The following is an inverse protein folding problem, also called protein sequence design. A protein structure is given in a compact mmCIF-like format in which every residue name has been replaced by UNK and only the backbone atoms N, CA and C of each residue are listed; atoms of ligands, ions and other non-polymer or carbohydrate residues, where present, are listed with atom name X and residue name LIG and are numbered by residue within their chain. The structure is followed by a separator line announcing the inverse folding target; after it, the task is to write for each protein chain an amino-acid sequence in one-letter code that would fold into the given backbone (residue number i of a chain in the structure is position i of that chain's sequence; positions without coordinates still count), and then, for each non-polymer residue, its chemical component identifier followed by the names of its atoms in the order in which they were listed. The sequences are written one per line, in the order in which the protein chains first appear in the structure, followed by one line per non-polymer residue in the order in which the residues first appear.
data_IF_407995064322
#
_entry.id   IF_407995064322
#
_cell.length_a   1.000
_cell.length_b   1.000
_cell.length_c   1.000
_cell.angle_alpha   90.00
_cell.angle_beta   90.00
_cell.angle_gamma   90.00
#
_symmetry.space_group_name_H-M   'P 1'
#
loop_
_entity.id
_entity.type
_entity.pdbx_description
1 polymer ?
#
# COMPACT_ATOMS: atom_id res chain seq x y z
N UNK A 1 42.53 -30.32 11.61
CA UNK A 1 42.03 -31.28 12.48
C UNK A 1 40.18 -30.97 13.23
N UNK A 2 39.47 -31.31 12.27
CA UNK A 2 38.38 -31.78 12.72
C UNK A 2 36.97 -30.92 11.99
N UNK A 3 36.53 -31.82 10.83
CA UNK A 3 35.17 -31.51 9.80
C UNK A 3 34.28 -31.82 10.71
N UNK A 4 33.11 -30.72 10.59
CA UNK A 4 31.92 -31.85 10.47
C UNK A 4 30.93 -31.04 9.11
N UNK A 5 30.56 -32.46 8.79
CA UNK A 5 29.60 -32.77 7.11
C UNK A 5 28.29 -31.87 8.08
N UNK A 6 28.14 -30.99 6.61
CA UNK A 6 26.80 -30.72 6.60
C UNK A 6 26.23 -31.51 5.31
N UNK A 7 25.19 -32.61 5.14
CA UNK A 7 24.74 -33.39 4.07
C UNK A 7 23.67 -32.57 3.77
N UNK A 8 24.31 -32.57 2.13
CA UNK A 8 23.33 -31.56 1.20
C UNK A 8 22.45 -32.23 0.93
N UNK A 9 20.98 -32.65 1.12
CA UNK A 9 20.26 -33.27 0.26
C UNK A 9 19.54 -32.63 -0.55
N UNK A 10 20.03 -32.52 -1.88
CA UNK A 10 19.88 -32.33 -2.96
C UNK A 10 18.92 -32.96 -3.67
N UNK A 11 17.59 -31.90 -3.39
CA UNK A 11 16.31 -32.20 -4.51
C UNK A 11 16.20 -30.95 -5.49
N UNK A 12 16.62 -31.62 -6.24
CA UNK A 12 16.34 -31.22 -7.73
C UNK A 12 15.41 -31.02 -7.65
N UNK A 13 14.49 -29.66 -8.12
CA UNK A 13 13.51 -29.06 -8.60
C UNK A 13 13.72 -28.32 -9.00
N UNK A 14 14.06 -28.51 -11.06
CA UNK A 14 14.17 -28.11 -11.96
C UNK A 14 12.69 -26.84 -12.79
N UNK A 15 12.92 -25.93 -11.82
CA UNK A 15 12.45 -24.44 -12.27
C UNK A 15 12.67 -23.99 -13.51
N UNK A 16 11.67 -24.84 -14.31
CA UNK A 16 11.45 -24.45 -16.08
C UNK A 16 11.11 -22.87 -15.76
N UNK A 17 11.78 -22.08 -15.78
CA UNK A 17 11.35 -20.44 -16.06
C UNK A 17 10.16 -20.77 -17.62
N UNK A 18 8.95 -20.56 -17.67
CA UNK A 18 8.19 -20.66 -18.40
C UNK A 18 8.25 -19.22 -18.54
N UNK A 19 8.91 -17.92 -19.07
CA UNK A 19 8.08 -16.48 -18.97
C UNK A 19 7.22 -16.82 -19.94
N UNK A 20 5.98 -16.63 -19.53
CA UNK A 20 4.78 -16.61 -20.35
C UNK A 20 4.38 -15.03 -19.75
N UNK A 21 5.03 -14.46 -21.19
CA UNK A 21 3.90 -13.27 -21.01
C UNK A 21 2.51 -13.89 -21.60
N UNK A 22 1.52 -13.66 -20.38
CA UNK A 22 0.05 -14.08 -20.67
C UNK A 22 -0.79 -12.87 -21.13
N UNK A 23 -0.11 -12.46 -22.60
CA UNK A 23 -0.88 -11.66 -23.40
C UNK A 23 -2.46 -12.28 -23.40
N UNK A 24 -3.41 -11.70 -22.25
CA UNK A 24 -4.68 -12.42 -22.44
C UNK A 24 -5.41 -12.03 -23.72
N UNK A 25 -5.15 -12.90 -25.05
CA UNK A 25 -5.48 -13.17 -26.09
C UNK A 25 -6.94 -12.64 -25.87
N UNK A 26 -7.80 -12.08 -25.36
CA UNK A 26 -9.17 -11.37 -25.47
C UNK A 26 -9.28 -10.20 -26.15
N UNK A 27 -8.96 -10.78 -27.96
CA UNK A 27 -9.34 -10.07 -29.17
C UNK A 27 -9.51 -8.59 -29.09
N UNK A 28 -8.19 -8.49 -29.08
CA UNK A 28 -7.85 -6.49 -28.88
C UNK A 28 -7.55 -6.61 -30.62
N UNK A 29 -7.99 -7.73 -31.32
CA UNK A 29 -8.50 -7.52 -32.60
C UNK A 29 -9.30 -6.77 -33.15
N UNK A 30 -10.66 -6.99 -32.42
CA UNK A 30 -11.52 -5.78 -32.73
C UNK A 30 -11.30 -3.95 -32.25
N UNK A 31 -10.01 -3.94 -31.84
CA UNK A 31 -9.75 -2.54 -31.51
C UNK A 31 -8.59 -2.07 -32.41
N UNK A 32 -8.21 -2.98 -33.29
CA UNK A 32 -7.03 -3.02 -34.19
C UNK A 32 -7.50 -3.03 -35.58
N UNK A 33 -8.73 -3.30 -35.48
CA UNK A 33 -9.56 -2.94 -37.30
C UNK A 33 -9.10 -1.32 -37.77
N UNK A 34 -8.22 -1.79 -38.44
CA UNK A 34 -7.89 -0.29 -39.29
C UNK A 34 -8.84 0.07 -40.28
N UNK A 35 -9.56 1.29 -40.32
CA UNK A 35 -11.00 1.56 -41.00
C UNK A 35 -9.78 2.51 -42.08
N UNK A 36 -10.50 2.63 -43.50
CA UNK A 36 -9.89 3.86 -44.29
C UNK A 36 -10.70 5.25 -43.63
N UNK A 37 -9.85 5.95 -43.08
CA UNK A 37 -9.95 7.49 -43.22
C UNK A 37 -10.39 8.00 -44.31
N UNK A 38 -12.08 8.24 -44.68
CA UNK A 38 -12.09 8.96 -45.50
C UNK A 38 -11.78 10.32 -45.42
N UNK A 39 -10.80 11.14 -46.08
CA UNK A 39 -10.57 13.01 -45.49
C UNK A 39 -11.78 13.51 -46.32
N UNK A 40 -12.54 12.81 -47.09
CA UNK A 40 -13.19 14.12 -47.54
C UNK A 40 -14.92 13.80 -46.87
N UNK A 41 -15.23 12.70 -46.43
CA UNK A 41 -16.14 12.38 -45.37
C UNK A 41 -15.76 12.02 -43.65
N UNK A 42 -15.19 12.62 -43.06
CA UNK A 42 -14.93 12.44 -41.55
C UNK A 42 -15.96 12.46 -40.68
N UNK A 43 -16.42 11.16 -40.09
CA UNK A 43 -17.28 11.25 -38.96
C UNK A 43 -17.21 12.04 -38.29
N UNK A 44 -18.21 12.32 -37.54
CA UNK A 44 -18.25 14.36 -36.55
C UNK A 44 -17.30 13.53 -35.46
N UNK A 45 -16.54 14.76 -34.98
CA UNK A 45 -15.64 14.66 -33.62
C UNK A 45 -16.93 13.89 -32.71
N UNK A 46 -15.99 12.97 -32.03
CA UNK A 46 -16.82 12.96 -30.78
C UNK A 46 -17.59 14.34 -29.75
N UNK A 47 -18.74 14.10 -29.41
CA UNK A 47 -19.37 14.84 -28.81
C UNK A 47 -18.67 15.50 -27.59
N UNK A 48 -17.96 17.06 -27.54
CA UNK A 48 -17.12 17.54 -26.26
C UNK A 48 -17.69 17.10 -24.87
N UNK A 49 -18.06 16.37 -24.33
CA UNK A 49 -18.68 16.76 -22.91
C UNK A 49 -17.75 17.90 -21.77
N UNK A 50 -18.48 18.84 -21.83
CA UNK A 50 -17.84 19.97 -20.87
C UNK A 50 -17.65 19.81 -19.78
N UNK A 51 -16.61 19.76 -18.90
CA UNK A 51 -16.21 19.40 -17.78
C UNK A 51 -17.10 20.07 -16.70
N UNK A 52 -17.97 19.53 -15.66
CA UNK A 52 -19.16 19.61 -15.12
C UNK A 52 -18.05 19.72 -13.34
N UNK A 53 -17.11 18.93 -13.33
CA UNK A 53 -16.64 18.87 -11.96
C UNK A 53 -16.32 20.34 -11.54
N UNK A 54 -16.41 20.52 -10.03
CA UNK A 54 -15.37 21.41 -9.20
C UNK A 54 -14.58 20.84 -8.08
N UNK A 55 -13.15 20.88 -8.90
CA UNK A 55 -12.12 20.33 -8.36
C UNK A 55 -11.72 20.70 -7.50
N UNK A 56 -10.76 20.06 -6.56
CA UNK A 56 -10.21 20.14 -5.12
C UNK A 56 -11.00 19.53 -3.87
N UNK A 57 -10.65 19.51 -2.88
CA UNK A 57 -10.84 19.43 -1.53
C UNK A 57 -12.24 19.25 -1.06
N UNK A 58 -12.74 18.55 -0.93
CA UNK A 58 -14.58 18.12 -0.23
C UNK A 58 -14.72 18.66 0.90
N UNK A 59 -13.79 17.88 1.77
CA UNK A 59 -14.20 18.74 3.10
C UNK A 59 -13.33 19.89 3.64
N UNK A 60 -14.30 20.72 4.42
CA UNK A 60 -14.16 22.05 5.04
C UNK A 60 -13.19 22.37 5.89
N UNK A 61 -11.87 22.43 5.44
CA UNK A 61 -10.90 22.96 6.44
C UNK A 61 -11.05 24.35 7.35
N UNK A 62 -11.47 24.09 8.45
CA UNK A 62 -11.47 25.21 9.54
C UNK A 62 -9.86 25.86 9.55
N UNK A 63 -8.93 25.02 9.70
CA UNK A 63 -7.21 25.75 10.07
C UNK A 63 -6.33 25.11 8.49
N UNK A 64 -5.34 25.59 8.24
CA UNK A 64 -4.07 24.81 7.17
C UNK A 64 -3.41 24.19 8.17
N UNK A 65 -3.50 23.54 9.27
CA UNK A 65 -2.58 22.75 10.08
C UNK A 65 -2.40 21.65 9.36
N UNK A 66 -0.84 21.09 8.98
CA UNK A 66 -0.68 20.14 8.47
C UNK A 66 -0.35 18.22 9.15
N UNK A 67 -1.41 18.79 10.60
CA UNK A 67 -2.23 17.93 11.43
C UNK A 67 -3.62 17.40 10.95
N UNK A 68 -4.07 18.67 10.31
CA UNK A 68 -5.74 18.48 10.18
C UNK A 68 -6.06 17.52 8.81
N UNK A 69 -4.85 18.13 7.61
CA UNK A 69 -4.22 17.26 6.47
C UNK A 69 -4.28 16.07 6.65
N UNK A 70 -3.31 15.46 7.60
CA UNK A 70 -3.02 14.23 8.04
C UNK A 70 -4.42 13.21 8.17
N UNK A 71 -5.22 14.42 8.97
CA UNK A 71 -6.48 13.44 9.53
C UNK A 71 -7.78 12.91 9.06
N UNK A 72 -7.37 13.72 7.40
CA UNK A 72 -8.45 13.44 6.73
C UNK A 72 -8.08 12.09 5.96
N UNK A 73 -6.84 11.97 5.89
CA UNK A 73 -5.89 10.49 5.71
C UNK A 73 -5.96 9.08 6.49
N UNK A 74 -5.85 9.59 8.31
CA UNK A 74 -5.53 9.11 8.99
C UNK A 74 -6.64 9.61 9.99
N UNK A 75 -7.63 9.49 9.99
CA UNK A 75 -9.00 9.62 11.17
C UNK A 75 -9.09 8.82 11.86
N UNK A 76 -9.40 9.15 13.46
CA UNK A 76 -9.18 8.54 14.64
C UNK A 76 -9.97 6.99 14.43
N UNK A 77 -10.92 6.59 13.39
CA UNK A 77 -11.75 5.27 13.80
C UNK A 77 -10.40 4.58 13.00
N UNK A 78 -9.50 5.15 11.88
CA UNK A 78 -8.20 3.73 10.93
C UNK A 78 -7.24 3.72 12.12
N UNK A 79 -6.66 4.85 12.76
CA UNK A 79 -5.94 4.30 13.84
C UNK A 79 -6.33 3.87 14.88
N UNK A 80 -7.03 3.67 15.70
CA UNK A 80 -8.00 3.10 16.63
C UNK A 80 -8.04 1.72 16.00
N UNK A 81 -8.38 1.56 14.81
CA UNK A 81 -9.12 0.04 14.59
C UNK A 81 -7.07 -0.21 14.20
N UNK A 82 -6.22 0.57 13.75
CA UNK A 82 -4.90 -0.43 13.94
C UNK A 82 -4.31 -0.78 15.53
N UNK A 83 -4.80 0.32 16.53
CA UNK A 83 -4.22 -0.31 17.54
C UNK A 83 -4.88 -1.35 17.94
N UNK A 84 -6.24 -1.25 17.87
CA UNK A 84 -6.99 -2.18 18.53
C UNK A 84 -6.47 -3.66 17.39
N UNK A 85 -6.21 -4.05 16.78
CA UNK A 85 -5.64 -4.84 15.68
C UNK A 85 -3.99 -5.21 16.36
N UNK A 86 -3.33 -4.25 16.58
CA UNK A 86 -1.80 -4.97 17.02
C UNK A 86 -2.03 -4.82 18.42
N UNK A 87 -2.83 -4.62 19.34
CA UNK A 87 -3.04 -5.31 20.72
C UNK A 87 -3.10 -6.50 20.51
N UNK A 88 -4.32 -6.85 20.21
CA UNK A 88 -4.96 -8.54 19.49
C UNK A 88 -4.02 -9.38 19.25
N UNK A 89 -2.98 -9.04 18.23
CA UNK A 89 -1.67 -9.90 17.41
C UNK A 89 -0.99 -9.91 18.59
N UNK A 90 -0.29 -8.96 19.48
CA UNK A 90 0.18 -9.25 20.48
C UNK A 90 -0.23 -9.93 21.17
N UNK A 91 -1.38 -10.29 21.82
CA UNK A 91 -1.57 -10.83 22.59
C UNK A 91 -1.83 -12.06 22.66
N UNK A 92 -2.61 -12.70 21.47
CA UNK A 92 -2.24 -13.78 20.55
C UNK A 92 -0.38 -14.22 20.32
N UNK A 93 0.28 -13.84 20.42
CA UNK A 93 1.37 -13.47 20.31
C UNK A 93 2.21 -14.52 21.31
N UNK A 94 1.87 -13.81 22.22
CA UNK A 94 2.12 -13.93 23.97
C UNK A 94 1.79 -14.85 24.66
N UNK A 95 0.53 -15.47 24.30
CA UNK A 95 -0.42 -16.75 24.65
C UNK A 95 -0.33 -18.05 23.71
N UNK A 96 0.22 -17.78 22.43
CA UNK A 96 0.60 -18.59 21.86
C UNK A 96 2.10 -19.23 21.69
N UNK A 97 2.49 -18.37 22.55
CA UNK A 97 4.43 -18.48 22.50
C UNK A 97 4.45 -19.19 23.75
N UNK A 98 6.12 -19.76 23.99
CA UNK A 98 6.65 -20.31 25.25
C UNK A 98 7.84 -18.71 25.30
N UNK A 99 7.69 -18.24 25.76
CA UNK A 99 8.60 -16.96 25.76
C UNK A 99 8.94 -16.98 27.66
N UNK A 100 10.21 -17.18 27.58
CA UNK A 100 11.17 -16.40 28.83
C UNK A 100 10.53 -15.31 29.28
N UNK A 101 10.92 -15.55 30.80
CA UNK A 101 10.49 -14.25 31.56
C UNK A 101 10.86 -12.77 31.06
N UNK A 102 12.28 -13.13 30.71
CA UNK A 102 12.97 -11.86 30.26
C UNK A 102 12.76 -11.42 28.60
N UNK A 103 11.66 -12.26 28.26
CA UNK A 103 11.23 -11.67 26.61
C UNK A 103 10.86 -10.26 26.54
N UNK A 104 11.07 -9.41 25.77
CA UNK A 104 10.92 -7.88 25.38
C UNK A 104 9.15 -8.06 25.35
N UNK A 105 8.71 -9.73 24.92
CA UNK A 105 7.50 -9.56 24.36
C UNK A 105 6.79 -10.31 25.17
N UNK A 106 7.12 -10.44 26.66
CA UNK A 106 6.09 -10.61 27.78
C UNK A 106 6.26 -9.12 28.44
N UNK A 107 6.52 -7.83 28.05
CA UNK A 107 6.52 -6.62 28.47
C UNK A 107 5.72 -5.74 27.64
N UNK A 108 4.91 -6.20 26.80
CA UNK A 108 3.60 -5.91 25.62
C UNK A 108 2.90 -4.64 27.08
N UNK A 109 2.56 -3.72 26.78
CA UNK A 109 1.74 -3.00 26.90
C UNK A 109 1.23 -2.32 25.94
N UNK A 110 -0.47 -2.29 26.27
CA UNK A 110 -1.55 -2.24 24.80
C UNK A 110 -1.07 -0.71 24.16
N UNK A 111 -1.35 -0.69 23.49
CA UNK A 111 -0.81 0.89 23.01
C UNK A 111 -2.64 1.50 22.32
N UNK A 112 -2.24 2.44 22.53
CA UNK A 112 -3.71 3.30 22.26
C UNK A 112 -3.44 4.20 20.51
N UNK A 113 -4.42 4.61 20.44
CA UNK A 113 -4.57 5.37 19.00
C UNK A 113 -3.31 7.18 19.38
N UNK A 114 -3.53 7.36 20.44
CA UNK A 114 -2.70 8.64 20.78
C UNK A 114 -1.29 8.70 20.64
N UNK A 115 -0.94 7.23 21.44
CA UNK A 115 0.44 6.62 21.49
C UNK A 115 0.97 6.13 19.51
N UNK A 116 -0.12 5.75 19.21
CA UNK A 116 -0.11 4.88 17.83
C UNK A 116 0.28 6.40 16.72
N UNK A 117 -0.35 7.24 16.82
CA UNK A 117 -0.39 8.92 16.45
C UNK A 117 1.11 9.32 16.80
N UNK A 118 1.72 9.19 17.80
CA UNK A 118 3.70 8.94 18.11
C UNK A 118 4.24 8.48 17.19
N UNK A 119 4.03 7.11 17.30
CA UNK A 119 4.33 6.28 16.55
C UNK A 119 4.77 6.84 15.20
N UNK A 120 3.59 6.96 14.48
CA UNK A 120 3.46 6.99 12.89
C UNK A 120 4.29 8.32 12.86
N UNK A 121 4.71 9.46 13.85
CA UNK A 121 5.06 10.84 13.49
C UNK A 121 6.59 10.70 13.77
N UNK A 122 7.16 9.43 14.48
CA UNK A 122 8.35 9.22 14.81
C UNK A 122 8.87 8.36 12.86
N UNK A 123 7.79 7.73 12.79
CA UNK A 123 8.30 7.02 10.92
C UNK A 123 7.89 8.18 9.83
N UNK A 124 7.47 9.23 10.04
CA UNK A 124 7.28 10.51 9.25
C UNK A 124 8.67 11.30 9.67
N UNK A 125 8.89 11.70 10.54
CA UNK A 125 10.22 11.96 10.63
C UNK A 125 11.40 11.30 10.34
N UNK A 126 11.37 9.96 10.59
CA UNK A 126 12.66 9.23 9.91
C UNK A 126 12.52 8.99 8.23
N UNK A 127 11.44 9.39 8.05
CA UNK A 127 11.68 9.58 6.22
C UNK A 127 12.53 11.13 5.95
N UNK A 128 12.63 12.39 6.83
CA UNK A 128 13.40 13.35 6.67
C UNK A 128 14.54 12.88 6.99
N UNK A 129 14.90 12.57 8.38
CA UNK A 129 15.84 12.39 8.98
C UNK A 129 16.46 10.85 8.86
N UNK A 130 17.57 10.68 7.83
CA UNK A 130 17.58 8.92 7.43
C UNK A 130 19.44 9.06 8.49
N UNK A 131 18.85 7.80 8.93
CA UNK A 131 19.82 6.71 9.57
C UNK A 131 20.24 5.63 8.96
N UNK A 132 21.58 4.57 9.06
CA UNK A 132 21.70 3.73 8.81
C UNK A 132 20.81 2.76 9.46
N UNK A 133 21.01 2.55 10.89
CA UNK A 133 20.72 1.61 11.80
C UNK A 133 19.39 2.62 12.44
N UNK A 134 18.39 1.65 12.79
CA UNK A 134 17.30 1.54 13.60
C UNK A 134 17.76 2.31 14.91
N UNK A 135 18.84 1.56 15.77
CA UNK A 135 19.18 2.14 17.06
C UNK A 135 19.69 3.18 17.12
N UNK A 136 20.02 3.85 15.82
CA UNK A 136 20.79 4.90 15.92
C UNK A 136 19.90 6.32 16.00
N UNK A 137 18.33 6.18 15.81
CA UNK A 137 17.87 7.26 16.38
C UNK A 137 17.55 7.66 17.53
N UNK A 138 17.98 6.46 18.39
CA UNK A 138 18.01 7.09 19.60
C UNK A 138 19.52 7.35 20.68
N UNK A 139 20.40 7.30 19.65
CA UNK A 139 22.02 7.71 20.08
C UNK A 139 22.13 8.31 20.85
N UNK A 140 22.66 8.47 22.29
CA UNK A 140 23.12 9.28 22.97
C UNK A 140 25.05 10.09 22.52
N UNK A 141 25.26 9.33 21.61
CA UNK A 141 26.53 10.05 20.92
C UNK A 141 26.27 11.25 20.16
N UNK A 142 26.65 12.41 20.98
CA UNK A 142 26.70 14.12 20.31
C UNK A 142 26.85 14.39 18.78
N UNK A 143 27.64 13.35 18.18
CA UNK A 143 27.30 13.49 16.77
C UNK A 143 26.24 13.05 16.02
N UNK A 144 25.83 12.29 16.41
CA UNK A 144 24.55 11.43 15.66
C UNK A 144 22.99 11.53 16.70
N UNK A 145 23.12 11.89 17.59
CA UNK A 145 22.46 12.19 18.30
C UNK A 145 21.10 12.90 18.15
N UNK A 146 19.70 12.67 18.18
CA UNK A 146 18.38 13.01 17.55
C UNK A 146 17.53 13.14 19.06
N UNK A 147 17.99 14.12 19.62
CA UNK A 147 16.82 14.57 20.81
C UNK A 147 15.36 14.39 20.74
N UNK A 148 14.64 15.07 20.45
CA UNK A 148 13.56 15.10 20.35
C UNK A 148 13.10 13.78 19.81
N UNK A 149 13.53 12.93 19.05
CA UNK A 149 13.07 11.34 18.75
C UNK A 149 13.14 10.63 20.41
N UNK A 150 13.82 10.84 20.55
CA UNK A 150 14.05 10.18 22.38
C UNK A 150 13.19 10.77 23.23
N UNK A 151 12.40 11.80 23.19
CA UNK A 151 11.79 12.27 24.09
C UNK A 151 10.25 12.39 23.65
N UNK A 152 9.73 11.92 22.24
CA UNK A 152 8.73 11.25 21.68
C UNK A 152 8.19 9.76 22.61
N UNK A 153 9.37 8.86 22.29
CA UNK A 153 9.28 7.57 22.55
C UNK A 153 10.28 6.91 22.93
N UNK A 154 10.62 6.03 23.51
CA UNK A 154 11.76 5.15 24.11
C UNK A 154 11.87 4.18 22.44
N UNK A 155 13.12 3.92 23.00
CA UNK A 155 13.55 2.91 21.86
C UNK A 155 12.97 1.50 21.59
N UNK A 156 12.41 0.99 23.12
CA UNK A 156 12.42 -0.60 23.47
C UNK A 156 11.00 -0.18 23.05
N UNK A 157 9.80 0.77 23.43
CA UNK A 157 8.89 0.96 23.33
C UNK A 157 8.74 0.85 21.48
N UNK A 158 9.14 1.65 20.78
CA UNK A 158 9.18 1.93 19.16
C UNK A 158 9.28 0.69 18.88
N UNK A 159 10.28 -0.47 19.33
CA UNK A 159 10.77 -1.33 18.50
C UNK A 159 9.79 -2.40 19.19
N UNK A 160 9.09 -2.01 20.01
CA UNK A 160 8.13 -3.21 20.73
C UNK A 160 6.98 -2.51 19.78
N UNK A 161 6.16 -2.06 19.56
CA UNK A 161 5.05 -1.72 18.63
C UNK A 161 5.55 -1.89 17.33
N UNK A 162 6.71 -1.65 16.40
CA UNK A 162 7.27 -2.39 15.35
C UNK A 162 6.60 -3.65 15.05
N UNK A 163 7.08 -4.65 16.33
CA UNK A 163 7.37 -5.71 16.36
C UNK A 163 6.05 -6.45 15.66
N UNK A 164 4.94 -5.69 16.64
CA UNK A 164 3.35 -6.27 16.66
C UNK A 164 2.37 -5.61 16.18
N UNK A 165 2.76 -4.62 15.30
CA UNK A 165 2.28 -3.41 13.93
C UNK A 165 0.88 -4.55 13.55
N UNK A 166 -0.37 -4.19 13.57
CA UNK A 166 -0.90 -5.12 12.66
C UNK A 166 -2.12 -4.60 12.19
N UNK A 167 -2.58 -4.83 11.46
CA UNK A 167 -4.00 -4.19 10.71
C UNK A 167 -4.72 -4.76 9.85
N UNK A 168 -4.98 -5.98 10.26
CA UNK A 168 -6.54 -6.81 9.94
C UNK A 168 -6.65 -7.72 11.57
N UNK A 169 -7.92 -8.24 11.46
CA UNK A 169 -8.50 -9.46 12.45
C UNK A 169 -7.90 -10.98 11.81
N UNK A 170 -7.05 -11.45 12.42
CA UNK A 170 -6.77 -12.74 12.22
C UNK A 170 -7.34 -13.88 12.14
N UNK A 171 -8.12 -13.43 13.73
CA UNK A 171 -9.96 -14.54 13.76
C UNK A 171 -11.04 -14.13 13.19
N UNK A 172 -11.00 -13.48 12.36
CA UNK A 172 -11.73 -13.16 11.40
C UNK A 172 -11.70 -13.38 9.83
N UNK A 173 -10.25 -13.82 9.45
CA UNK A 173 -9.96 -13.89 8.06
C UNK A 173 -10.19 -15.13 7.57
N UNK A 174 -10.96 -15.48 6.39
CA UNK A 174 -11.73 -15.83 5.60
C UNK A 174 -11.04 -15.86 3.85
N UNK A 175 -10.08 -16.48 3.87
CA UNK A 175 -9.95 -16.36 2.38
C UNK A 175 -10.19 -17.00 1.41
N UNK A 176 -11.39 -17.50 1.73
CA UNK A 176 -12.60 -18.09 0.62
C UNK A 176 -12.81 -16.56 0.25
N UNK A 177 -13.80 -15.80 1.00
CA UNK A 177 -14.72 -14.86 0.69
C UNK A 177 -14.07 -13.39 0.34
N UNK A 178 -12.27 -13.65 1.03
CA UNK A 178 -11.74 -11.95 1.21
C UNK A 178 -11.78 -11.38 -0.30
N UNK A 179 -11.88 -10.51 -0.53
CA UNK A 179 -11.73 -9.60 -1.99
C UNK A 179 -10.66 -9.50 -2.78
N UNK A 180 -9.38 -9.15 -1.78
CA UNK A 180 -7.60 -9.47 -2.04
C UNK A 180 -6.78 -10.58 -1.35
N UNK A 181 -7.10 -11.61 -1.50
CA UNK A 181 -6.37 -12.65 -0.48
C UNK A 181 -4.88 -12.42 -0.49
N UNK A 182 -4.16 -11.54 -1.54
CA UNK A 182 -3.25 -11.50 -1.42
C UNK A 182 -2.61 -9.98 -1.14
N UNK A 183 -3.51 -8.86 -0.04
CA UNK A 183 -3.44 -8.28 0.39
C UNK A 183 -4.36 -8.42 2.14
N UNK A 184 -4.59 -9.55 2.13
CA UNK A 184 -5.13 -10.05 3.68
C UNK A 184 -4.68 -9.47 5.20
N UNK A 185 -3.51 -8.81 4.98
CA UNK A 185 -2.65 -8.73 6.09
C UNK A 185 -2.94 -7.20 6.40
N UNK A 186 -2.87 -6.33 5.56
CA UNK A 186 -3.46 -4.83 5.45
C UNK A 186 -4.91 -4.08 4.48
N UNK A 187 -5.52 -5.02 4.32
CA UNK A 187 -6.45 -4.98 3.20
C UNK A 187 -7.32 -4.03 3.81
N UNK A 188 -8.53 -3.94 5.35
CA UNK A 188 -9.10 -2.81 5.22
C UNK A 188 -8.64 -1.63 5.17
N UNK A 189 -7.31 -1.93 6.11
CA UNK A 189 -6.85 -0.16 6.31
C UNK A 189 -6.45 0.42 4.79
N UNK A 190 -5.82 -0.58 4.15
CA UNK A 190 -5.51 -0.49 2.90
C UNK A 190 -6.85 0.28 1.96
N UNK A 191 -7.88 -0.27 2.31
CA UNK A 191 -9.17 0.00 1.64
C UNK A 191 -10.22 1.42 1.99
N UNK A 192 -10.15 1.11 3.01
CA UNK A 192 -10.10 2.67 4.01
C UNK A 192 -9.27 3.77 3.86
N UNK A 193 -7.84 3.39 3.32
CA UNK A 193 -7.25 4.49 2.96
C UNK A 193 -7.78 5.19 1.51
N UNK A 194 -7.82 4.53 0.43
CA UNK A 194 -8.43 4.53 -0.44
C UNK A 194 -9.47 5.19 -1.07
N UNK A 195 -10.33 4.62 -0.05
CA UNK A 195 -11.65 5.72 0.26
C UNK A 195 -11.52 6.88 0.57
N UNK A 196 -10.42 7.49 1.29
CA UNK A 196 -10.09 8.39 1.91
C UNK A 196 -9.76 9.12 0.66
N UNK A 197 -8.96 8.66 -0.13
CA UNK A 197 -8.28 8.77 -1.19
C UNK A 197 -9.33 9.26 -2.44
N UNK A 198 -10.70 8.87 -2.87
CA UNK A 198 -11.57 9.02 -3.45
C UNK A 198 -12.75 9.86 -2.77
N UNK A 199 -12.68 10.26 -1.71
CA UNK A 199 -13.75 10.70 -1.23
C UNK A 199 -13.57 12.05 -0.67
N UNK A 200 -12.60 12.39 -0.14
CA UNK A 200 -11.40 14.05 0.09
C UNK A 200 -11.48 14.81 -0.77
N UNK A 201 -11.33 14.74 -2.16
CA UNK A 201 -10.60 15.01 -3.27
C UNK A 201 -11.78 14.94 -4.72
N UNK A 202 -11.72 16.14 -5.59
CA UNK A 202 -12.58 15.93 -6.49
C UNK A 202 -11.22 16.13 -7.73
N UNK A 203 -10.59 15.12 -8.34
CA UNK A 203 -9.73 15.33 -9.63
C UNK A 203 -9.83 16.40 -10.97
N UNK A 204 -9.29 17.34 -11.34
CA UNK A 204 -9.36 17.85 -12.79
C UNK A 204 -9.74 17.07 -13.55
N UNK A 205 -9.91 17.96 -14.86
CA UNK A 205 -10.57 16.83 -16.22
C UNK A 205 -9.49 15.93 -16.41
N UNK A 206 -7.92 16.13 -16.15
CA UNK A 206 -6.78 15.62 -16.88
C UNK A 206 -6.27 14.53 -15.95
N UNK A 207 -6.27 13.63 -15.83
CA UNK A 207 -6.14 12.08 -15.11
C UNK A 207 -5.08 11.63 -15.81
N UNK A 208 -3.99 10.69 -15.14
CA UNK A 208 -3.06 9.72 -15.36
C UNK A 208 -3.09 8.24 -14.94
N UNK A 209 -3.00 7.52 -15.71
CA UNK A 209 -2.88 6.37 -15.41
C UNK A 209 -1.53 5.70 -15.09
N UNK A 210 -0.45 5.15 -14.32
CA UNK A 210 0.61 4.94 -14.56
C UNK A 210 0.93 3.63 -13.57
N UNK A 211 2.31 2.81 -13.65
CA UNK A 211 2.29 1.77 -12.67
C UNK A 211 4.01 2.33 -11.78
N UNK A 212 3.50 2.50 -10.67
CA UNK A 212 4.67 2.96 -9.85
C UNK A 212 4.92 1.46 -8.56
N UNK A 213 6.38 1.55 -8.67
CA UNK A 213 7.04 0.32 -7.76
C UNK A 213 7.70 0.71 -6.96
N UNK A 214 7.43 0.58 -5.69
CA UNK A 214 7.85 0.72 -3.99
C UNK A 214 8.94 -0.64 -4.17
N UNK A 215 9.85 -0.01 -3.46
CA UNK A 215 11.24 -1.01 -3.61
C UNK A 215 11.07 -1.79 -2.24
N UNK A 216 11.29 -3.43 -2.55
CA UNK A 216 10.82 -4.25 -1.29
C UNK A 216 11.42 -5.30 -1.39
N UNK A 217 12.51 -5.56 -0.56
CA UNK A 217 13.72 -6.91 -0.57
C UNK A 217 12.96 -7.94 -0.26
N UNK A 218 12.25 -8.21 0.88
CA UNK A 218 11.58 -9.05 1.57
C UNK A 218 11.01 -10.46 0.52
N UNK A 219 10.92 -11.76 1.09
CA UNK A 219 9.67 -12.27 0.71
C UNK A 219 8.53 -12.10 0.85
N UNK A 220 8.13 -12.12 -0.57
CA UNK A 220 6.65 -11.65 -0.63
C UNK A 220 5.84 -12.20 -1.78
N UNK A 221 4.82 -13.26 -2.04
CA UNK A 221 5.07 -13.65 -3.15
C UNK A 221 4.54 -13.25 -4.74
N UNK A 222 3.53 -11.71 -4.23
CA UNK A 222 3.82 -11.23 -5.35
C UNK A 222 4.25 -9.82 -5.42
N UNK A 223 5.89 -9.84 -5.15
CA UNK A 223 6.68 -9.39 -5.77
C UNK A 223 7.35 -9.15 -7.11
N UNK A 224 7.58 -7.98 -7.86
CA UNK A 224 7.34 -7.89 -9.10
C UNK A 224 8.78 -7.48 -9.63
N UNK A 225 9.54 -7.74 -10.83
CA UNK A 225 10.54 -7.79 -11.13
C UNK A 225 10.25 -6.91 -12.12
N UNK A 226 10.83 -5.24 -12.57
CA UNK A 226 10.53 -4.21 -13.72
C UNK A 226 12.23 -3.84 -13.99
N UNK A 227 12.41 -4.39 -14.35
CA UNK A 227 14.22 -4.07 -15.17
C UNK A 227 14.48 -2.99 -15.57
N UNK A 228 13.20 -1.85 -16.11
CA UNK A 228 13.60 -0.71 -16.69
C UNK A 228 13.08 0.12 -15.46
N UNK A 229 12.66 0.01 -14.30
CA UNK A 229 12.64 0.93 -13.31
C UNK A 229 13.66 0.88 -12.14
N UNK A 230 14.26 2.34 -11.78
CA UNK A 230 15.38 2.09 -10.33
C UNK A 230 15.04 1.25 -9.50
N UNK A 231 14.19 0.82 -8.94
CA UNK A 231 13.89 -0.20 -7.90
C UNK A 231 13.58 -1.29 -8.98
N UNK A 232 14.32 -2.55 -9.05
CA UNK A 232 13.99 -3.36 -9.83
C UNK A 232 13.04 -4.41 -9.55
N UNK A 233 13.24 -4.51 -8.16
CA UNK A 233 12.39 -5.51 -7.43
C UNK A 233 11.34 -4.65 -6.43
N UNK A 234 9.98 -5.06 -6.12
CA UNK A 234 9.46 -4.33 -5.55
C UNK A 234 7.81 -4.29 -5.28
N UNK A 235 6.91 -4.01 -4.92
CA UNK A 235 5.50 -4.12 -4.90
C UNK A 235 4.98 -2.77 -5.78
N UNK A 236 4.20 -3.47 -6.81
CA UNK A 236 3.81 -3.13 -7.98
C UNK A 236 2.16 -2.45 -7.88
N UNK A 237 1.92 -1.15 -8.13
CA UNK A 237 0.88 -0.24 -8.06
C UNK A 237 0.55 0.15 -9.27
N UNK A 238 -0.74 0.15 -9.61
CA UNK A 238 -1.24 1.14 -10.55
C UNK A 238 -1.97 2.12 -9.94
N UNK A 239 -2.08 3.24 -10.25
CA UNK A 239 -2.20 4.63 -9.38
C UNK A 239 -3.02 5.32 -10.70
N UNK A 240 -4.33 5.78 -10.03
CA UNK A 240 -5.27 6.61 -10.82
C UNK A 240 -4.73 8.47 -10.26
N UNK A 241 -4.04 9.33 -10.85
CA UNK A 241 -4.10 10.79 -10.33
C UNK A 241 -4.43 11.80 -10.87
N UNK A 242 -4.61 12.89 -10.02
CA UNK A 242 -4.83 14.12 -11.31
C UNK A 242 -3.54 14.87 -12.11
N UNK A 243 -3.66 15.18 -13.07
CA UNK A 243 -2.48 15.18 -13.83
C UNK A 243 -1.69 16.62 -13.56
N UNK A 244 -2.13 17.32 -12.93
CA UNK A 244 -1.69 18.77 -12.35
C UNK A 244 -1.18 18.87 -11.38
N UNK A 245 -1.91 18.10 -10.22
CA UNK A 245 -0.96 17.77 -8.77
C UNK A 245 -0.32 16.64 -8.27
N UNK A 246 -0.53 16.00 -9.09
CA UNK A 246 -0.43 14.48 -8.88
C UNK A 246 -0.91 13.71 -7.78
N UNK A 247 -2.00 14.17 -7.21
CA UNK A 247 -2.78 13.44 -6.24
C UNK A 247 -3.28 12.30 -6.51
N UNK A 248 -2.87 11.31 -5.87
CA UNK A 248 -3.36 10.08 -6.14
C UNK A 248 -5.06 9.99 -5.57
N UNK A 249 -5.95 9.49 -6.39
CA UNK A 249 -7.23 9.44 -6.34
C UNK A 249 -7.32 8.19 -6.09
N UNK A 250 -7.09 6.95 -6.72
CA UNK A 250 -7.04 5.57 -6.43
C UNK A 250 -5.81 4.71 -6.71
N UNK A 251 -5.51 4.11 -6.17
CA UNK A 251 -4.51 2.97 -5.67
C UNK A 251 -4.89 1.32 -6.07
N UNK A 252 -3.89 0.50 -6.83
CA UNK A 252 -4.33 -0.54 -7.02
C UNK A 252 -3.13 -1.78 -6.45
N UNK A 253 -2.91 -2.29 -5.66
CA UNK A 253 -1.58 -2.73 -5.02
C UNK A 253 -1.93 -4.11 -6.03
N UNK A 254 -1.08 -4.65 -7.13
CA UNK A 254 -1.09 -5.90 -7.77
C UNK A 254 -0.51 -6.75 -7.01
N UNK A 255 -1.36 -7.71 -7.20
CA UNK A 255 -0.86 -9.17 -6.18
C UNK A 255 -0.91 -10.68 -7.02
N UNK A 256 -0.69 -10.39 -8.25
CA UNK A 256 -0.35 -11.56 -9.30
C UNK A 256 -1.98 -11.38 -10.18
N UNK A 257 -2.26 -12.57 -10.75
CA UNK A 257 -2.85 -13.18 -11.65
C UNK A 257 -4.74 -13.39 -11.48
N UNK A 258 -4.60 -13.51 -10.29
CA UNK A 258 -5.92 -13.11 -9.41
C UNK A 258 -6.10 -11.93 -8.23
N UNK A 259 -6.05 -10.73 -9.17
CA UNK A 259 -6.57 -9.45 -9.03
C UNK A 259 -7.89 -9.40 -9.44
N UNK A 260 -8.77 -9.12 -8.66
CA UNK A 260 -10.39 -9.28 -8.85
C UNK A 260 -10.38 -7.55 -9.68
N UNK A 261 -10.09 -7.52 -11.09
CA UNK A 261 -10.25 -6.15 -11.57
C UNK A 261 -12.20 -6.09 -11.44
N UNK A 262 -12.11 -4.99 -10.63
CA UNK A 262 -13.88 -4.85 -10.23
C UNK A 262 -14.18 -4.99 -11.68
N UNK A 263 -15.33 -5.67 -12.46
CA UNK A 263 -16.42 -6.26 -12.87
C UNK A 263 -16.02 -4.96 -14.27
N UNK A 264 -15.55 -5.46 -15.67
CA UNK A 264 -15.48 -4.69 -16.61
C UNK A 264 -17.03 -4.09 -17.27
N UNK A 265 -17.21 -2.96 -16.32
CA UNK A 265 -17.87 -2.51 -17.09
C UNK A 265 -18.26 -2.59 -18.55
N UNK A 266 -19.80 -3.12 -18.75
CA UNK A 266 -20.30 -3.39 -20.34
C UNK A 266 -20.12 -1.72 -20.49
N UNK A 267 -19.66 -1.76 -21.70
CA UNK A 267 -19.58 -0.01 -22.42
C UNK A 267 -21.44 0.18 -22.09
N UNK A 268 -21.39 1.50 -21.83
CA UNK A 268 -22.57 2.34 -21.74
C UNK A 268 -23.15 2.11 -22.71
N UNK A 269 -23.97 1.72 -23.24
CA UNK A 269 -24.68 1.79 -24.73
C UNK A 269 -25.17 3.19 -24.53
N UNK A 270 -24.69 4.15 -25.20
CA UNK A 270 -25.40 5.25 -25.42
C UNK A 270 -27.02 4.69 -26.31
N UNK A 271 -27.69 4.80 -25.74
CA UNK A 271 -28.81 4.88 -26.36
C UNK A 271 -28.90 5.89 -27.07
N UNK A 272 -28.85 5.86 -28.16
CA UNK A 272 -29.15 7.30 -29.31
C UNK A 272 -30.89 7.19 -28.97
N UNK A 273 -30.82 8.16 -28.36
CA UNK A 273 -32.73 8.52 -28.65
C UNK A 273 -32.64 8.96 -29.88
N UNK A 274 -32.91 8.94 -31.05
CA UNK A 274 -34.02 10.10 -31.76
C UNK A 274 -35.41 10.54 -31.26
#
# INVERSE_FOLDING_TARGET
MDSEEYSDSDSSVSDVFTDTDSDSDDSLDAARVWCKVDSDNLSPPPPKFPFTGTPGLKEQMYGSSPLEFFSIFMPDDIVSYIATETNRYAEDFIEKTDLTPSSRAQQWKEVGSSELRVFFAIILLQGIIRKPLQKWYWSQNPLISTPYLSSMMSEKRFSTIMRFLHFTNNNTLDLSTHPQPGLRKIYEVYEAINQKFKSAYVPEKDISVDESLMLFKGRLGFKQYLPKKRARFGIKFYQLCESSSGYIWNSIIYTGKDVPYGVRQQPIELQQTL
#
